data_IF_745698731278
#
_entry.id   IF_745698731278
#
_cell.length_a   1.000
_cell.length_b   1.000
_cell.length_c   1.000
_cell.angle_alpha   90.00
_cell.angle_beta   90.00
_cell.angle_gamma   90.00
#
_symmetry.space_group_name_H-M   'P 1'
#
loop_
_entity.id
_entity.type
_entity.pdbx_description
1 polymer ?
#
# COMPACT_ATOMS: atom_id res chain seq x y z
N UNK A 1 6.01 24.10 -2.10
CA UNK A 1 6.39 25.27 -2.55
C UNK A 1 6.18 26.08 -3.68
N UNK A 2 5.39 25.57 -4.89
CA UNK A 2 5.50 25.87 -5.97
C UNK A 2 3.44 26.86 -5.38
N UNK A 3 2.91 26.01 -4.77
CA UNK A 3 1.38 26.28 -4.30
C UNK A 3 1.74 27.93 -3.69
N UNK A 4 2.81 27.79 -2.76
CA UNK A 4 3.07 28.68 -2.04
C UNK A 4 3.65 29.92 -2.92
N UNK A 5 4.67 29.58 -3.72
CA UNK A 5 4.73 30.74 -4.75
C UNK A 5 3.80 31.63 -5.55
N UNK A 6 2.73 30.54 -6.31
CA UNK A 6 1.75 31.02 -6.82
C UNK A 6 0.90 32.28 -6.06
N UNK A 7 0.69 31.64 -4.56
CA UNK A 7 -0.39 32.96 -3.85
C UNK A 7 0.97 34.08 -3.18
N UNK A 8 2.18 33.71 -3.62
CA UNK A 8 2.65 34.79 -2.49
C UNK A 8 2.27 36.23 -4.27
N UNK A 9 1.93 35.31 -5.14
CA UNK A 9 2.71 36.43 -6.66
C UNK A 9 1.01 36.75 -6.85
N UNK A 10 -0.05 36.25 -6.79
CA UNK A 10 -1.41 36.32 -6.93
C UNK A 10 -1.61 37.41 -5.89
N UNK A 11 -0.81 37.46 -4.39
CA UNK A 11 -1.01 38.36 -3.89
C UNK A 11 -0.21 40.06 -3.69
N UNK A 12 0.51 40.25 -4.87
CA UNK A 12 1.68 41.11 -5.51
C UNK A 12 3.02 40.82 -5.02
N UNK A 13 3.12 39.68 -4.38
CA UNK A 13 4.75 39.63 -4.24
C UNK A 13 5.12 38.44 -5.42
N UNK A 14 5.64 39.25 -6.33
CA UNK A 14 6.82 38.67 -7.12
C UNK A 14 7.93 37.92 -6.58
N UNK A 15 8.33 36.74 -6.39
CA UNK A 15 10.23 36.42 -5.63
C UNK A 15 10.98 36.72 -7.06
N UNK A 16 11.75 37.17 -7.06
CA UNK A 16 13.25 37.04 -7.47
C UNK A 16 13.34 36.15 -8.78
N UNK A 17 13.89 36.27 -10.11
CA UNK A 17 13.97 35.99 -10.53
C UNK A 17 15.22 34.83 -10.60
N UNK A 18 14.74 33.36 -10.67
CA UNK A 18 15.82 32.37 -10.69
C UNK A 18 17.21 32.54 -10.70
N UNK A 19 17.51 31.89 -9.65
CA UNK A 19 19.51 31.70 -10.00
C UNK A 19 20.23 31.18 -10.50
N UNK A 20 20.95 31.56 -11.67
CA UNK A 20 21.15 30.44 -12.21
C UNK A 20 22.04 29.46 -12.38
N UNK A 21 22.17 28.79 -10.59
CA UNK A 21 22.99 27.46 -10.28
C UNK A 21 21.50 26.87 -10.04
N UNK A 22 20.31 26.84 -10.69
CA UNK A 22 19.92 25.68 -10.55
C UNK A 22 18.87 25.34 -9.63
N UNK A 23 18.59 26.58 -9.03
CA UNK A 23 18.03 26.53 -7.18
C UNK A 23 16.62 27.04 -8.11
N UNK A 24 15.30 27.19 -7.67
CA UNK A 24 14.45 27.67 -7.75
C UNK A 24 13.89 29.23 -7.14
N UNK A 25 14.91 28.80 -5.36
CA UNK A 25 14.19 30.23 -4.74
C UNK A 25 15.79 30.23 -3.74
N UNK A 26 15.60 31.24 -3.27
CA UNK A 26 16.70 31.49 -1.89
C UNK A 26 15.98 30.91 -0.63
N UNK A 27 17.30 31.25 0.37
CA UNK A 27 16.70 30.93 1.70
C UNK A 27 15.38 32.49 2.23
N UNK A 28 16.25 33.40 1.92
CA UNK A 28 15.28 34.49 2.63
C UNK A 28 14.27 34.34 1.81
N UNK A 29 13.82 34.41 0.18
CA UNK A 29 12.48 34.01 -0.47
C UNK A 29 11.88 32.94 0.12
N UNK A 30 12.35 31.92 0.91
CA UNK A 30 11.20 30.85 1.43
C UNK A 30 10.85 31.33 2.70
N UNK A 31 12.05 31.96 3.57
CA UNK A 31 11.07 32.57 4.73
C UNK A 31 10.17 33.61 4.52
N UNK A 32 10.06 34.69 3.33
CA UNK A 32 9.41 35.49 3.34
C UNK A 32 8.05 34.38 2.77
N UNK A 33 7.85 33.58 2.15
CA UNK A 33 7.13 33.15 1.60
C UNK A 33 6.28 32.18 3.12
N UNK A 34 7.07 31.35 3.54
CA UNK A 34 6.45 31.04 4.92
C UNK A 34 6.44 32.28 5.99
N UNK A 35 6.67 33.01 5.95
CA UNK A 35 5.88 34.28 6.89
C UNK A 35 4.45 35.13 6.27
N UNK A 36 4.17 35.19 4.89
CA UNK A 36 3.12 35.07 4.10
C UNK A 36 1.77 34.38 4.53
N UNK A 37 2.35 32.60 4.63
CA UNK A 37 1.71 31.61 5.10
C UNK A 37 1.43 31.70 6.59
N UNK A 38 1.83 32.43 7.37
CA UNK A 38 1.32 32.15 8.82
C UNK A 38 0.69 33.61 8.79
N UNK A 39 1.07 34.89 8.18
CA UNK A 39 -0.22 35.64 8.30
C UNK A 39 -1.32 35.24 7.68
N UNK A 40 -1.34 34.59 6.77
CA UNK A 40 -2.52 33.54 6.08
C UNK A 40 -3.50 32.84 7.07
N UNK A 41 -2.46 32.10 7.70
CA UNK A 41 -3.47 31.27 8.81
C UNK A 41 -4.14 31.77 9.91
N UNK A 42 -3.13 33.02 10.48
CA UNK A 42 -3.27 34.02 11.26
C UNK A 42 -4.95 34.68 11.06
N UNK A 43 -4.73 35.06 9.84
CA UNK A 43 -6.37 35.89 9.33
C UNK A 43 -7.35 35.44 9.55
N UNK A 44 -7.26 33.97 8.98
CA UNK A 44 -7.84 32.58 8.59
C UNK A 44 -8.85 31.94 9.97
N UNK A 45 -7.94 31.86 11.04
CA UNK A 45 -7.25 31.89 12.19
C UNK A 45 -9.09 32.76 13.18
N UNK A 46 -8.32 33.89 12.66
CA UNK A 46 -9.62 35.08 13.35
C UNK A 46 -11.01 35.08 12.71
N UNK A 47 -11.30 34.09 11.69
CA UNK A 47 -12.46 34.71 11.23
C UNK A 47 -13.18 33.22 10.10
N UNK A 48 -13.24 31.73 11.59
CA UNK A 48 -13.24 30.73 11.69
C UNK A 48 -15.15 30.31 10.43
N UNK A 49 -14.91 29.48 9.86
CA UNK A 49 -16.08 29.22 8.81
C UNK A 49 -17.21 29.03 9.77
N UNK A 50 -17.48 28.66 10.97
CA UNK A 50 -18.49 28.38 11.19
C UNK A 50 -19.22 29.65 12.00
N UNK A 51 -18.56 30.25 11.69
CA UNK A 51 -19.50 31.81 11.81
C UNK A 51 -19.42 32.19 13.56
N UNK A 52 -19.07 31.05 14.14
CA UNK A 52 -18.61 31.30 15.80
C UNK A 52 -18.05 31.86 16.71
N UNK A 53 -17.80 33.04 16.97
CA UNK A 53 -17.19 34.59 17.12
C UNK A 53 -16.52 33.79 19.00
N UNK A 54 -17.38 33.27 19.74
CA UNK A 54 -16.51 32.17 20.78
C UNK A 54 -15.36 31.43 20.12
N UNK A 55 -15.13 30.51 19.53
CA UNK A 55 -14.21 29.86 19.04
C UNK A 55 -12.95 30.81 18.72
N UNK A 56 -13.08 31.70 18.25
CA UNK A 56 -11.92 33.30 18.10
C UNK A 56 -11.48 33.22 19.49
N UNK A 57 -10.96 32.76 20.78
CA UNK A 57 -10.09 33.00 21.89
C UNK A 57 -9.20 33.81 21.31
N UNK A 58 -8.90 35.19 21.35
CA UNK A 58 -8.67 36.45 20.62
C UNK A 58 -6.88 36.06 21.31
N UNK A 59 -6.73 35.26 22.73
CA UNK A 59 -5.51 35.48 23.95
C UNK A 59 -5.47 34.15 23.80
N UNK A 60 -5.53 33.40 22.78
CA UNK A 60 -4.88 31.74 22.92
C UNK A 60 -3.57 32.22 22.21
N UNK A 61 -2.31 31.51 22.63
CA UNK A 61 -1.10 31.13 22.57
C UNK A 61 -1.27 30.11 21.83
N UNK A 62 -0.65 29.70 20.36
CA UNK A 62 -0.23 29.00 19.67
C UNK A 62 1.35 29.01 19.11
N UNK A 63 1.71 27.84 19.66
CA UNK A 63 3.22 27.35 19.07
C UNK A 63 3.11 26.72 17.81
N UNK A 64 3.63 27.20 17.08
CA UNK A 64 3.58 27.15 15.05
C UNK A 64 4.76 26.41 14.96
N UNK A 65 5.04 25.53 14.06
CA UNK A 65 6.28 24.82 13.88
C UNK A 65 6.11 25.12 12.06
N UNK A 66 6.97 25.48 11.53
CA UNK A 66 7.13 25.76 9.90
C UNK A 66 8.42 25.62 9.43
N UNK A 67 8.86 24.89 8.18
CA UNK A 67 10.43 24.00 8.53
C UNK A 67 11.53 25.21 8.24
N UNK A 68 11.06 26.27 7.01
CA UNK A 68 11.62 27.31 6.62
C UNK A 68 12.19 28.13 7.94
N UNK A 69 11.68 28.42 9.08
CA UNK A 69 12.02 28.87 10.20
C UNK A 69 12.71 28.45 11.17
N UNK A 70 12.86 26.95 11.07
CA UNK A 70 13.62 26.20 12.24
C UNK A 70 15.06 25.69 11.79
N UNK A 71 16.19 26.78 11.12
CA UNK A 71 17.12 26.32 11.01
C UNK A 71 18.04 26.84 12.52
N UNK A 72 18.98 25.71 12.81
CA UNK A 72 19.65 26.18 13.59
C UNK A 72 20.83 27.58 13.96
N UNK A 73 21.27 27.51 12.73
CA UNK A 73 22.17 29.18 12.10
C UNK A 73 21.28 29.39 11.42
N UNK A 74 20.71 30.57 11.51
CA UNK A 74 19.98 31.10 10.73
C UNK A 74 20.99 32.43 9.96
N UNK A 75 22.25 32.90 10.64
CA UNK A 75 23.04 33.40 10.09
C UNK A 75 24.44 32.24 9.14
N UNK A 76 23.97 30.76 9.21
CA UNK A 76 24.57 30.34 8.61
C UNK A 76 24.93 30.92 7.09
N UNK A 77 25.85 31.14 6.42
CA UNK A 77 26.43 31.86 5.05
C UNK A 77 26.45 30.34 3.93
N UNK A 78 27.13 29.55 4.64
CA UNK A 78 27.21 27.98 3.96
C UNK A 78 26.12 27.73 3.62
N UNK A 79 26.16 27.38 2.22
CA UNK A 79 24.84 26.75 1.36
C UNK A 79 25.15 25.04 1.83
N UNK A 80 25.69 24.57 2.06
CA UNK A 80 26.32 23.19 2.22
C UNK A 80 26.00 22.92 3.80
N UNK A 81 25.48 23.74 4.77
CA UNK A 81 25.56 23.56 6.15
C UNK A 81 24.15 23.29 6.54
N UNK A 82 23.58 24.56 5.58
CA UNK A 82 22.16 25.02 5.16
C UNK A 82 21.29 23.01 4.46
N UNK A 83 22.01 23.11 3.72
CA UNK A 83 21.00 21.79 2.87
C UNK A 83 21.40 20.85 3.74
N UNK A 84 22.38 20.67 4.98
CA UNK A 84 22.39 19.48 5.78
C UNK A 84 21.49 19.40 6.86
N UNK A 85 21.40 20.61 7.26
CA UNK A 85 20.09 21.07 8.44
C UNK A 85 18.80 20.58 7.89
N UNK A 86 18.94 21.23 6.91
CA UNK A 86 17.09 20.77 6.29
C UNK A 86 16.73 19.63 5.98
N UNK A 87 18.16 18.83 5.13
CA UNK A 87 18.11 16.86 5.28
C UNK A 87 17.78 16.36 6.39
N UNK A 88 18.31 17.15 7.83
CA UNK A 88 18.13 16.25 8.66
C UNK A 88 16.31 16.91 9.41
N UNK A 89 16.38 17.68 9.02
CA UNK A 89 15.30 18.40 9.66
C UNK A 89 13.74 17.58 9.00
N UNK A 90 14.43 17.36 8.00
CA UNK A 90 13.08 16.44 7.01
C UNK A 90 13.01 15.00 7.09
N UNK A 91 13.97 14.44 7.31
CA UNK A 91 13.54 13.08 8.08
C UNK A 91 13.37 13.48 9.78
N UNK A 92 13.58 14.43 10.63
CA UNK A 92 12.45 14.40 11.33
C UNK A 92 10.95 15.18 11.29
N UNK A 93 10.19 14.98 9.96
CA UNK A 93 8.87 15.13 9.74
C UNK A 93 7.72 14.85 10.44
N UNK A 94 7.92 13.46 9.60
CA UNK A 94 6.98 12.20 10.52
C UNK A 94 6.57 12.57 11.61
N UNK A 95 8.11 12.82 12.93
CA UNK A 95 8.21 12.89 13.95
C UNK A 95 7.42 14.18 14.87
N UNK A 96 7.92 15.40 13.91
CA UNK A 96 7.14 16.07 14.13
C UNK A 96 5.68 16.58 14.30
N UNK A 97 5.03 15.96 13.19
CA UNK A 97 3.75 16.17 12.87
C UNK A 97 2.79 15.39 13.37
N UNK A 98 3.79 13.72 14.03
CA UNK A 98 2.98 12.91 14.63
C UNK A 98 2.73 13.38 16.35
N UNK A 99 3.25 14.79 16.76
CA UNK A 99 3.65 14.82 18.23
C UNK A 99 2.89 16.40 18.42
N UNK A 100 2.38 16.46 16.99
CA UNK A 100 1.61 18.15 16.65
C UNK A 100 0.13 17.78 17.08
N UNK A 101 -0.40 18.79 17.89
CA UNK A 101 -1.73 18.75 18.37
C UNK A 101 -2.62 18.94 17.58
N UNK A 102 -2.80 19.92 16.63
CA UNK A 102 -3.02 20.12 15.57
C UNK A 102 -2.34 20.19 13.52
N UNK A 103 -2.37 19.83 12.84
CA UNK A 103 -1.71 20.06 11.47
C UNK A 103 -2.91 20.89 10.36
N UNK A 104 -1.89 21.83 9.54
CA UNK A 104 -2.70 22.80 8.99
C UNK A 104 -2.36 22.41 7.77
N UNK A 105 -3.25 21.94 6.91
CA UNK A 105 -2.99 21.95 5.42
C UNK A 105 -4.05 22.90 4.55
N UNK A 106 -2.75 22.97 3.62
CA UNK A 106 -3.46 24.49 2.59
C UNK A 106 -2.54 24.17 0.80
N UNK A 107 -3.47 24.38 0.05
CA UNK A 107 -2.93 24.49 -1.34
C UNK A 107 -3.47 25.65 -2.02
N UNK A 108 -2.73 26.25 -2.99
CA UNK A 108 -3.31 27.38 -4.04
C UNK A 108 -4.99 27.29 -4.96
N UNK A 109 -5.00 26.03 -5.08
CA UNK A 109 -6.54 25.62 -5.57
C UNK A 109 -7.59 26.02 -4.67
N UNK A 110 -8.45 26.83 -5.33
CA UNK A 110 -9.52 27.39 -4.68
C UNK A 110 -10.94 26.65 -4.73
N UNK A 111 -11.24 26.30 -3.58
CA UNK A 111 -12.21 25.47 -3.29
C UNK A 111 -11.66 23.89 -3.09
N UNK A 112 -10.35 23.59 -2.72
CA UNK A 112 -9.56 22.40 -2.67
C UNK A 112 -10.05 22.12 -1.12
N UNK A 113 -10.40 20.76 -1.31
CA UNK A 113 -10.75 20.26 -0.07
C UNK A 113 -9.75 19.07 0.92
N UNK A 114 -8.55 19.19 -0.14
CA UNK A 114 -7.36 18.29 0.23
C UNK A 114 -7.46 17.07 0.71
N UNK A 115 -8.58 16.54 0.61
CA UNK A 115 -8.95 15.15 0.40
C UNK A 115 -9.19 14.39 -0.84
N UNK A 116 -9.32 15.18 -1.89
CA UNK A 116 -9.19 15.02 -3.70
C UNK A 116 -7.35 14.66 -3.90
N UNK A 117 -7.61 13.08 -5.26
CA UNK A 117 -6.19 13.10 -5.46
C UNK A 117 -5.81 14.07 -6.48
N UNK A 118 -6.67 14.98 -6.79
CA UNK A 118 -6.45 16.24 -7.61
C UNK A 118 -5.72 16.65 -7.15
N UNK A 119 -5.26 17.00 -5.49
CA UNK A 119 -4.65 17.84 -4.37
C UNK A 119 -3.56 18.32 -4.87
N UNK A 120 -2.84 19.29 -4.99
CA UNK A 120 -1.16 19.14 -5.36
C UNK A 120 -0.72 19.15 -3.95
N UNK A 121 -1.10 19.23 -3.02
CA UNK A 121 0.09 18.93 -1.64
C UNK A 121 -0.67 17.84 -1.57
N UNK A 122 -1.66 16.98 -1.94
CA UNK A 122 -2.25 15.23 -1.50
C UNK A 122 -1.56 14.55 -2.42
N UNK A 123 -0.24 14.88 -3.47
CA UNK A 123 0.54 14.13 -4.40
C UNK A 123 2.41 14.12 -3.91
N UNK A 124 1.98 14.96 -2.79
CA UNK A 124 3.68 15.53 -2.57
C UNK A 124 4.06 13.76 -1.32
N UNK A 125 5.45 13.68 -1.64
CA UNK A 125 5.86 12.74 -1.03
C UNK A 125 5.86 12.64 0.68
N UNK A 126 5.58 14.01 0.72
CA UNK A 126 5.97 14.22 2.71
C UNK A 126 3.84 14.27 3.20
N UNK A 127 3.24 14.14 1.97
CA UNK A 127 1.59 14.15 2.92
C UNK A 127 1.31 13.06 4.00
N UNK A 128 1.94 11.73 3.36
CA UNK A 128 1.33 10.90 4.20
C UNK A 128 2.29 11.04 5.72
N UNK A 129 3.65 11.08 5.39
CA UNK A 129 4.35 11.50 7.13
C UNK A 129 3.46 12.66 7.48
N UNK A 130 3.10 13.99 7.06
CA UNK A 130 2.56 14.86 7.36
C UNK A 130 1.24 14.97 8.51
N UNK A 131 -0.15 13.91 7.64
CA UNK A 131 -0.88 13.30 8.34
C UNK A 131 -1.42 12.17 8.85
N UNK A 132 -0.48 11.30 8.77
CA UNK A 132 -0.96 9.54 8.80
C UNK A 132 -1.23 9.49 10.74
N UNK A 133 -0.73 10.14 11.37
CA UNK A 133 -0.95 10.29 12.95
C UNK A 133 -1.24 11.68 13.27
N UNK A 134 -1.90 12.60 12.39
CA UNK A 134 -2.75 13.89 13.13
C UNK A 134 -3.52 13.55 13.54
N UNK A 135 -3.87 14.10 14.90
CA UNK A 135 -4.83 14.00 15.85
C UNK A 135 -5.87 15.16 15.39
N UNK A 136 -5.79 16.02 15.18
CA UNK A 136 -6.70 17.09 13.93
C UNK A 136 -6.12 17.97 13.02
N UNK A 137 -7.04 18.07 11.78
CA UNK A 137 -6.44 18.86 10.87
C UNK A 137 -7.27 19.99 11.01
N UNK A 138 -6.32 20.78 10.33
CA UNK A 138 -7.34 22.12 10.27
C UNK A 138 -7.59 22.77 8.68
N UNK A 139 -8.26 22.30 7.53
CA UNK A 139 -8.31 22.16 6.61
C UNK A 139 -8.07 23.80 6.09
N UNK A 140 -7.41 24.88 5.89
CA UNK A 140 -7.74 26.06 4.76
C UNK A 140 -8.17 25.77 3.40
N UNK A 141 -8.57 26.33 3.11
CA UNK A 141 -9.52 26.42 1.89
C UNK A 141 -10.15 27.90 1.43
N UNK A 142 -9.45 27.73 0.32
CA UNK A 142 -9.27 29.48 -0.11
C UNK A 142 -10.87 29.46 -1.08
N UNK A 143 -11.54 30.41 -0.89
CA UNK A 143 -12.85 30.55 -1.18
C UNK A 143 -12.28 31.78 -2.65
N UNK A 144 -11.85 32.23 -2.24
CA UNK A 144 -10.68 33.79 -3.23
C UNK A 144 -10.12 34.25 -3.19
N UNK A 145 -9.12 34.64 -3.57
CA UNK A 145 -7.71 35.11 -4.41
C UNK A 145 -7.44 35.96 -2.87
N UNK A 146 -8.20 36.77 -1.77
CA UNK A 146 -8.04 36.96 -0.78
C UNK A 146 -8.93 36.68 0.51
N UNK A 147 -9.42 35.79 0.47
CA UNK A 147 -10.09 34.81 1.22
C UNK A 147 -10.13 33.32 1.96
N UNK A 148 -9.26 33.13 2.62
CA UNK A 148 -9.25 31.86 3.06
C UNK A 148 -10.29 31.44 4.71
N UNK A 149 -10.64 30.51 4.49
CA UNK A 149 -11.80 30.19 6.20
C UNK A 149 -10.32 28.60 5.98
N UNK A 150 -10.78 28.21 7.37
CA UNK A 150 -10.49 27.09 8.18
C UNK A 150 -11.59 26.14 8.65
N UNK A 151 -11.53 25.29 8.26
CA UNK A 151 -12.30 23.76 8.64
C UNK A 151 -12.20 22.93 9.51
N UNK A 152 -11.80 22.90 10.76
CA UNK A 152 -11.85 22.17 11.20
C UNK A 152 -12.13 20.89 11.17
N UNK A 153 -10.97 19.88 11.25
CA UNK A 153 -11.72 18.06 11.24
C UNK A 153 -11.11 16.91 12.12
N UNK A 154 -11.09 16.36 12.76
CA UNK A 154 -11.12 15.26 13.49
C UNK A 154 -10.05 14.80 12.15
N UNK A 155 -8.67 14.14 12.39
CA UNK A 155 -7.52 13.57 11.82
C UNK A 155 -7.74 12.17 10.90
N UNK A 156 -9.13 11.24 12.41
CA UNK A 156 -9.39 10.22 11.56
C UNK A 156 -10.63 10.43 10.51
N UNK A 157 -11.72 11.38 10.40
CA UNK A 157 -12.46 12.03 9.62
C UNK A 157 -11.73 12.38 8.11
N UNK A 158 -11.04 13.39 8.68
CA UNK A 158 -10.07 13.59 7.28
C UNK A 158 -9.33 12.36 6.60
N UNK A 159 -8.61 11.30 7.10
CA UNK A 159 -8.77 10.40 6.43
C UNK A 159 -8.75 9.12 5.91
N UNK A 160 -10.78 9.04 6.58
CA UNK A 160 -11.31 8.07 5.94
C UNK A 160 -12.09 8.92 4.75
N UNK A 161 -12.14 10.39 4.56
CA UNK A 161 -12.31 11.42 3.32
C UNK A 161 -11.22 10.52 2.05
N UNK A 162 -10.18 10.81 2.61
CA UNK A 162 -9.41 10.41 1.72
C UNK A 162 -9.30 9.18 1.30
N UNK A 163 -9.52 7.77 2.10
CA UNK A 163 -9.62 6.80 2.16
C UNK A 163 -10.86 6.07 0.91
N UNK A 164 -12.01 6.97 1.43
CA UNK A 164 -13.55 7.28 0.36
C UNK A 164 -12.78 7.81 -0.85
N UNK A 165 -12.24 8.54 -1.30
CA UNK A 165 -11.87 8.79 -2.36
C UNK A 165 -10.48 8.47 -3.40
N UNK A 166 -9.80 7.86 -2.48
CA UNK A 166 -8.57 6.37 -3.43
C UNK A 166 -9.80 5.15 -3.46
N UNK A 167 -10.84 5.13 -2.76
CA UNK A 167 -11.60 3.53 -3.08
C UNK A 167 -12.10 4.06 -4.33
N UNK A 168 -12.71 5.65 -4.59
CA UNK A 168 -13.64 5.56 -5.82
C UNK A 168 -12.67 5.70 -6.92
N UNK A 169 -11.23 5.77 -7.11
CA UNK A 169 -10.55 5.84 -7.75
C UNK A 169 -9.75 4.86 -8.29
N UNK A 170 -10.10 3.90 -7.73
CA UNK A 170 -9.03 2.38 -7.10
C UNK A 170 -7.54 2.61 -7.17
N UNK A 171 -7.37 3.58 -5.90
CA UNK A 171 -6.00 4.05 -5.93
C UNK A 171 -6.08 2.74 -3.88
N UNK A 172 -6.15 1.43 -4.34
CA UNK A 172 -6.20 0.38 -3.24
C UNK A 172 -4.60 0.31 -2.15
N UNK A 173 -3.89 0.96 -2.80
CA UNK A 173 -2.59 1.44 -1.71
C UNK A 173 -3.06 2.45 -0.98
N UNK A 174 -3.41 3.85 -1.50
CA UNK A 174 -3.62 4.52 -0.79
C UNK A 174 -4.71 4.60 0.65
N UNK A 175 -5.53 3.80 -0.41
CA UNK A 175 -6.84 2.66 0.41
C UNK A 175 -6.49 2.31 1.71
N UNK A 176 -5.46 1.30 1.67
CA UNK A 176 -4.92 0.77 2.52
C UNK A 176 -4.14 0.99 3.79
N UNK A 177 -3.74 2.24 3.18
CA UNK A 177 -2.35 3.16 4.12
C UNK A 177 -3.35 3.83 5.14
N UNK A 178 -4.85 3.92 4.83
CA UNK A 178 -5.57 5.09 5.76
C UNK A 178 -6.54 3.93 6.45
N UNK A 179 -6.69 2.86 5.45
CA UNK A 179 -7.29 1.88 6.17
C UNK A 179 -6.46 1.42 7.58
N UNK A 180 -5.35 1.17 7.67
CA UNK A 180 -4.23 0.42 8.17
C UNK A 180 -4.46 1.77 9.44
N UNK A 181 -4.24 2.95 9.02
CA UNK A 181 -4.13 4.19 10.03
C UNK A 181 -5.81 4.31 10.68
N UNK A 182 -6.46 3.88 10.59
CA UNK A 182 -8.09 4.21 10.96
C UNK A 182 -7.87 2.69 11.89
N UNK A 183 -7.68 1.24 10.80
CA UNK A 183 -8.48 0.15 11.52
C UNK A 183 -7.33 -0.81 11.77
N UNK A 184 -6.13 -0.92 12.81
CA UNK A 184 -4.80 -1.16 12.17
C UNK A 184 -5.24 -2.75 12.41
N UNK A 185 -6.44 -3.59 12.69
CA UNK A 185 -6.69 -5.11 12.76
C UNK A 185 -6.76 -5.43 11.48
N UNK A 186 -7.08 -4.23 10.19
CA UNK A 186 -7.73 -4.54 9.08
C UNK A 186 -7.02 -4.94 8.16
N UNK A 187 -5.96 -3.89 8.72
CA UNK A 187 -4.18 -4.48 7.25
C UNK A 187 -3.35 -4.57 8.00
N UNK A 188 -2.58 -6.02 7.71
CA UNK A 188 -1.26 -6.33 8.48
C UNK A 188 -0.11 -5.17 7.76
N UNK A 189 0.28 -5.15 9.01
CA UNK A 189 1.59 -4.19 8.70
C UNK A 189 2.73 -4.78 7.20
N UNK A 190 2.54 -5.61 7.34
CA UNK A 190 2.93 -6.15 5.80
C UNK A 190 2.57 -5.25 4.42
N UNK A 191 1.14 -5.31 4.35
CA UNK A 191 0.21 -4.69 3.39
C UNK A 191 0.53 -3.46 3.45
N UNK A 192 0.52 -2.64 4.69
CA UNK A 192 0.66 -1.34 5.18
C UNK A 192 1.87 -0.49 4.57
N UNK A 193 2.86 -1.51 5.03
CA UNK A 193 4.46 -1.13 4.82
C UNK A 193 4.63 -1.08 2.66
N UNK A 194 4.47 -2.29 2.16
CA UNK A 194 3.83 -2.59 0.79
C UNK A 194 3.62 -1.30 0.02
N UNK A 195 2.15 -1.21 0.81
CA UNK A 195 1.33 0.12 -0.13
C UNK A 195 2.11 1.67 0.36
N UNK A 196 2.58 1.93 1.46
CA UNK A 196 3.35 2.73 1.93
C UNK A 196 4.90 3.02 1.00
N UNK A 197 5.27 2.14 0.35
CA UNK A 197 6.62 2.19 -0.46
C UNK A 197 5.95 2.16 -1.85
N UNK A 198 5.14 1.78 -2.08
CA UNK A 198 4.01 1.91 -3.58
C UNK A 198 3.62 3.07 -3.90
N UNK A 199 3.13 4.04 -2.39
CA UNK A 199 2.64 4.95 -2.86
C UNK A 199 3.77 6.18 -2.81
N UNK A 200 4.84 6.24 -2.05
CA UNK A 200 6.43 6.99 -1.83
C UNK A 200 6.54 6.97 -2.81
N UNK A 201 6.50 5.88 -3.61
CA UNK A 201 7.70 6.20 -5.54
C UNK A 201 6.90 6.47 -6.04
N UNK A 202 5.17 6.26 -6.30
CA UNK A 202 4.31 6.79 -7.32
C UNK A 202 4.33 8.48 -7.24
N UNK A 203 4.39 8.70 -5.93
CA UNK A 203 4.32 10.27 -5.49
C UNK A 203 5.89 10.93 -6.21
N UNK A 204 7.00 10.08 -5.63
CA UNK A 204 8.35 10.57 -6.26
C UNK A 204 8.34 10.23 -7.58
N UNK A 205 7.90 9.76 -8.30
CA UNK A 205 7.74 9.98 -9.75
C UNK A 205 6.96 11.23 -10.22
N UNK A 206 5.78 11.30 -9.71
CA UNK A 206 4.84 12.45 -10.21
C UNK A 206 5.45 14.16 -10.19
N UNK A 207 6.96 14.04 -8.86
CA UNK A 207 7.41 15.15 -8.49
C UNK A 207 9.03 15.16 -9.59
N UNK A 208 8.97 14.32 -10.69
CA UNK A 208 10.11 13.77 -11.76
C UNK A 208 11.76 13.38 -10.27
N UNK A 209 11.48 12.70 -9.69
CA UNK A 209 12.04 12.58 -8.62
C UNK A 209 13.65 14.20 -8.30
N UNK A 210 12.58 14.83 -8.20
CA UNK A 210 13.17 16.11 -7.68
C UNK A 210 13.48 15.88 -6.03
N UNK A 211 12.64 15.41 -5.20
CA UNK A 211 12.63 14.93 -3.72
C UNK A 211 13.22 13.30 -3.41
N UNK A 212 13.82 12.92 -4.36
CA UNK A 212 14.00 11.71 -4.22
C UNK A 212 14.99 10.94 -3.36
N UNK A 213 16.19 11.77 -3.08
CA UNK A 213 17.29 11.90 -1.75
C UNK A 213 16.14 11.49 -0.55
N UNK A 214 15.24 12.09 -0.44
CA UNK A 214 14.80 11.95 1.02
C UNK A 214 13.47 11.21 0.91
N UNK A 215 13.32 9.86 -0.14
CA UNK A 215 12.20 9.28 -0.16
C UNK A 215 12.71 8.23 1.67
N UNK A 216 13.42 7.29 1.95
CA UNK A 216 13.69 6.73 3.00
C UNK A 216 13.29 7.59 4.56
N UNK A 217 14.23 9.41 4.17
CA UNK A 217 13.77 9.92 5.37
C UNK A 217 12.18 10.15 5.40
N UNK A 218 11.77 10.41 4.59
CA UNK A 218 10.04 10.79 4.65
C UNK A 218 9.21 9.45 5.20
N UNK A 219 9.47 8.11 4.50
CA UNK A 219 9.27 6.99 5.17
C UNK A 219 9.88 6.35 6.71
N UNK A 220 10.91 6.71 6.85
CA UNK A 220 11.55 6.60 8.39
C UNK A 220 10.25 6.89 9.76
N UNK A 221 9.77 7.71 9.83
CA UNK A 221 8.67 7.97 10.86
C UNK A 221 7.52 6.71 10.74
N UNK A 222 6.75 6.50 9.46
CA UNK A 222 5.77 5.71 9.44
C UNK A 222 5.99 4.28 9.74
N UNK A 223 7.17 3.47 9.85
CA UNK A 223 7.61 2.57 9.72
C UNK A 223 7.34 2.27 11.37
N UNK A 224 7.31 0.93 11.73
CA UNK A 224 7.62 0.18 12.76
C UNK A 224 8.80 0.69 13.76
N UNK A 225 9.72 0.15 13.04
CA UNK A 225 11.10 0.00 13.75
C UNK A 225 11.71 1.32 12.53
N UNK A 226 12.29 2.37 13.45
CA UNK A 226 12.97 3.47 12.95
C UNK A 226 14.59 3.51 12.70
N UNK A 227 14.86 3.80 12.07
CA UNK A 227 16.80 4.25 12.45
C UNK A 227 16.70 5.84 12.84
N UNK A 228 17.68 5.78 13.38
CA UNK A 228 18.15 7.37 13.34
C UNK A 228 18.30 8.07 12.65
N UNK A 229 18.10 9.52 12.54
CA UNK A 229 18.26 10.54 11.45
C UNK A 229 19.54 10.72 10.56
N UNK A 230 20.41 10.40 11.41
CA UNK A 230 21.67 10.70 11.09
C UNK A 230 22.67 9.39 10.49
N UNK A 231 21.75 8.11 10.46
CA UNK A 231 22.10 6.49 9.89
C UNK A 231 21.34 6.49 8.72
N UNK A 232 20.68 7.79 8.26
CA UNK A 232 20.41 7.52 7.07
C UNK A 232 20.68 8.75 5.89
N UNK A 233 21.25 8.03 4.72
CA UNK A 233 22.37 9.15 3.95
C UNK A 233 21.74 9.85 2.90
N UNK A 234 22.22 10.23 1.79
CA UNK A 234 21.83 11.14 1.11
C UNK A 234 21.12 10.22 -0.49
N UNK A 235 20.99 9.07 -0.10
CA UNK A 235 20.75 8.10 -1.52
C UNK A 235 18.80 7.85 -0.78
N UNK A 236 18.08 8.10 -1.36
CA UNK A 236 16.76 7.49 -1.47
C UNK A 236 16.28 6.07 -1.22
N UNK A 237 17.00 5.29 -2.37
CA UNK A 237 16.91 4.11 -2.29
C UNK A 237 17.52 3.39 -1.39
N UNK A 238 18.70 3.99 -0.88
CA UNK A 238 19.71 3.06 0.27
C UNK A 238 18.95 2.90 1.11
N UNK A 239 18.61 4.48 1.70
CA UNK A 239 18.05 4.63 2.67
C UNK A 239 16.62 3.85 3.14
N UNK A 240 15.79 4.05 1.93
CA UNK A 240 14.71 2.60 2.02
C UNK A 240 15.09 1.17 1.89
N UNK A 241 16.13 0.65 1.44
CA UNK A 241 16.37 -0.56 1.29
C UNK A 241 16.78 -0.85 2.38
N UNK A 242 17.52 -0.29 3.69
CA UNK A 242 18.35 -0.13 5.16
C UNK A 242 16.76 -0.51 5.63
N UNK A 243 16.24 0.60 5.45
CA UNK A 243 14.81 1.01 6.58
C UNK A 243 13.93 -0.51 6.51
N UNK A 244 13.16 -1.21 5.13
CA UNK A 244 13.37 -1.86 4.98
C UNK A 244 13.91 -3.24 5.47
N UNK A 245 14.78 -3.19 5.53
CA UNK A 245 15.89 -4.47 6.52
C UNK A 245 15.28 -4.44 7.80
N UNK A 246 15.84 -3.29 8.29
CA UNK A 246 15.44 -3.21 9.88
C UNK A 246 14.38 -3.29 10.19
N UNK A 247 13.07 -3.61 8.97
CA UNK A 247 11.72 -3.92 9.19
C UNK A 247 11.39 -5.40 9.06
N UNK A 248 12.58 -6.22 8.71
CA UNK A 248 12.42 -7.11 8.74
C UNK A 248 11.28 -8.62 9.24
N UNK A 249 11.29 -7.69 10.55
CA UNK A 249 10.13 -8.71 11.60
C UNK A 249 8.78 -8.36 11.01
N UNK A 250 8.50 -7.25 10.25
CA UNK A 250 7.33 -6.47 9.31
C UNK A 250 6.50 -6.65 8.07
N UNK A 251 7.86 -7.38 7.24
CA UNK A 251 8.25 -6.75 5.84
C UNK A 251 8.85 -8.02 5.62
N UNK A 252 8.53 -8.73 4.87
CA UNK A 252 9.65 -9.82 4.30
C UNK A 252 10.32 -8.78 2.58
N UNK A 253 12.32 -9.15 2.46
CA UNK A 253 12.48 -8.71 1.97
C UNK A 253 12.40 -9.03 0.04
N UNK A 254 11.83 -10.29 0.62
CA UNK A 254 11.16 -11.19 -0.69
C UNK A 254 10.01 -10.32 -1.34
N UNK A 255 9.05 -10.19 -0.19
CA UNK A 255 8.11 -8.64 -0.74
C UNK A 255 8.93 -7.31 -1.80
N UNK A 256 10.05 -7.02 -1.24
CA UNK A 256 10.36 -6.18 -2.11
C UNK A 256 10.55 -6.45 -3.40
N UNK A 257 11.40 -7.31 -3.47
CA UNK A 257 11.87 -8.06 -4.92
C UNK A 257 11.27 -8.57 -6.12
N UNK A 258 9.92 -8.61 -5.31
CA UNK A 258 8.61 -8.58 -5.82
C UNK A 258 8.07 -7.36 -6.77
N UNK A 259 7.92 -6.36 -5.55
CA UNK A 259 7.75 -5.14 -6.10
C UNK A 259 8.60 -4.34 -6.81
N UNK A 260 9.49 -5.19 -7.31
CA UNK A 260 10.77 -3.94 -8.57
C UNK A 260 11.46 -5.04 -9.83
N UNK A 261 10.95 -4.02 -10.67
CA UNK A 261 11.63 -4.45 -11.81
C UNK A 261 13.26 -5.42 -12.02
N UNK A 262 13.48 -6.07 -13.01
CA UNK A 262 14.96 -6.01 -12.89
C UNK A 262 15.57 -4.82 -12.76
N UNK A 263 17.08 -4.46 -12.81
CA UNK A 263 17.57 -3.55 -12.83
C UNK A 263 18.05 -3.41 -14.20
N UNK A 264 18.11 -2.19 -15.03
CA UNK A 264 18.42 -1.81 -16.48
C UNK A 264 20.18 -2.37 -16.21
N UNK A 265 20.56 -2.26 -17.84
CA UNK A 265 21.57 -2.57 -17.93
C UNK A 265 22.54 -1.98 -16.96
N UNK A 266 22.52 -0.74 -17.02
CA UNK A 266 23.48 0.02 -16.70
C UNK A 266 23.16 0.86 -15.12
N UNK A 267 22.95 0.24 -14.53
CA UNK A 267 22.06 0.32 -12.91
C UNK A 267 23.24 -0.60 -12.22
N UNK A 268 23.99 0.09 -10.99
CA UNK A 268 24.40 -0.29 -10.30
C UNK A 268 23.57 -1.56 -8.85
N UNK A 269 22.76 -0.96 -9.30
CA UNK A 269 21.20 -1.68 -8.03
C UNK A 269 21.46 -2.88 -8.54
N UNK A 270 20.76 -3.60 -7.54
CA UNK A 270 20.30 -5.47 -7.35
C UNK A 270 18.70 -5.08 -7.68
N UNK A 271 17.96 -4.31 -7.86
CA UNK A 271 16.14 -4.26 -8.09
C UNK A 271 16.50 -2.82 -9.07
N UNK A 272 15.20 -2.95 -9.38
CA UNK A 272 15.02 -1.74 -10.55
C UNK A 272 13.52 -1.00 -9.77
N UNK A 273 12.56 -0.40 -10.91
CA UNK A 273 11.47 -0.24 -10.79
C UNK A 273 10.31 -0.64 -10.03
N UNK A 274 9.00 0.14 -9.24
CA UNK A 274 8.48 -0.76 -8.87
C UNK A 274 7.48 -1.38 -9.76
N UNK A 275 6.71 -2.23 -9.86
CA UNK A 275 5.55 -2.70 -11.04
C UNK A 275 4.29 -2.01 -9.76
N UNK A 276 3.58 -1.10 -11.24
CA UNK A 276 2.70 -0.55 -10.67
C UNK A 276 1.55 -1.62 -10.18
N UNK A 277 0.72 -1.20 -9.29
CA UNK A 277 -0.65 -1.77 -8.84
C UNK A 277 -1.37 -1.87 -10.10
N UNK A 278 -1.94 -3.23 -10.21
CA UNK A 278 -3.49 -3.31 -11.56
C UNK A 278 -3.77 -3.88 -10.41
N UNK A 279 -5.20 -3.76 -11.21
CA UNK A 279 -6.60 -4.64 -10.39
C UNK A 279 -6.15 -6.07 -10.30
N UNK A 280 -6.22 -7.20 -9.73
CA UNK A 280 -5.44 -8.37 -9.36
C UNK A 280 -4.66 -8.43 -8.58
N UNK A 281 -3.75 -7.24 -8.74
CA UNK A 281 -2.44 -7.61 -7.68
C UNK A 281 -2.13 -6.84 -6.68
N UNK A 282 -3.54 -6.70 -5.77
CA UNK A 282 -3.25 -4.93 -5.10
C UNK A 282 -3.34 -6.16 -3.66
N UNK A 283 -3.95 -7.27 -3.43
CA UNK A 283 -3.66 -7.50 -2.44
C UNK A 283 -2.43 -9.32 -2.84
N UNK A 284 -2.44 -9.31 -3.01
CA UNK A 284 -1.07 -10.60 -3.37
C UNK A 284 -0.51 -10.35 -2.00
N UNK A 285 -0.25 -11.08 -1.08
CA UNK A 285 1.06 -11.31 -0.13
C UNK A 285 1.46 -12.14 -1.04
N UNK A 286 3.28 -11.49 -1.30
CA UNK A 286 4.39 -11.90 -1.85
C UNK A 286 4.74 -13.29 -1.04
N UNK A 287 4.16 -14.13 -1.80
CA UNK A 287 4.57 -15.91 -1.23
C UNK A 287 5.98 -16.03 -2.17
N UNK A 288 6.96 -15.04 -1.63
CA UNK A 288 8.78 -15.30 -1.84
C UNK A 288 9.47 -15.80 -0.99
N UNK A 289 10.23 -16.67 -1.35
CA UNK A 289 11.13 -16.99 -0.26
C UNK A 289 12.13 -16.99 -1.16
N UNK A 290 12.90 -15.59 -0.29
CA UNK A 290 14.43 -15.57 -0.95
C UNK A 290 15.44 -16.38 -0.38
N UNK A 291 16.00 -17.26 -0.80
CA UNK A 291 17.28 -17.64 -0.38
C UNK A 291 18.65 -16.95 -0.45
N UNK A 292 19.34 -17.13 0.41
CA UNK A 292 20.65 -16.19 0.31
C UNK A 292 21.32 -17.18 0.11
N UNK A 293 22.06 -16.66 -1.04
CA UNK A 293 23.08 -17.69 -1.77
C UNK A 293 24.51 -16.96 -1.09
N UNK A 294 25.39 -17.28 -0.63
CA UNK A 294 26.47 -16.88 -0.18
C UNK A 294 27.37 -16.24 -1.51
N UNK A 295 27.94 -14.67 -1.03
CA UNK A 295 28.95 -13.79 -1.69
C UNK A 295 29.95 -14.86 -2.84
N UNK A 296 30.12 -14.58 -4.00
CA UNK A 296 30.63 -15.48 -4.60
C UNK A 296 32.44 -15.46 -4.43
N UNK A 297 32.70 -16.23 -3.79
CA UNK A 297 34.54 -16.46 -3.49
C UNK A 297 35.29 -15.84 -4.79
N UNK A 298 35.94 -15.19 -4.37
CA UNK A 298 36.53 -14.36 -5.56
C UNK A 298 37.05 -14.93 -6.72
N UNK A 299 37.32 -16.44 -6.71
CA UNK A 299 37.79 -17.52 -7.82
C UNK A 299 36.79 -18.35 -8.46
N UNK A 300 35.37 -17.89 -8.51
CA UNK A 300 34.10 -18.10 -9.36
C UNK A 300 34.44 -16.49 -10.62
N UNK A 301 34.13 -17.06 -11.87
CA UNK A 301 33.89 -16.31 -13.43
C UNK A 301 32.40 -16.57 -13.15
N UNK A 302 31.61 -17.20 -12.51
CA UNK A 302 30.25 -17.42 -12.49
C UNK A 302 29.66 -16.54 -11.77
N UNK A 303 29.25 -15.22 -12.21
CA UNK A 303 28.54 -14.16 -11.31
C UNK A 303 27.17 -14.72 -10.88
N UNK A 304 26.75 -15.48 -9.60
CA UNK A 304 25.44 -15.95 -8.97
C UNK A 304 24.98 -14.53 -8.41
N UNK A 305 23.80 -14.30 -8.84
CA UNK A 305 23.41 -13.02 -8.29
C UNK A 305 23.21 -13.17 -6.56
N UNK A 306 23.48 -12.27 -5.41
CA UNK A 306 23.71 -12.50 -4.26
C UNK A 306 22.13 -13.01 -3.57
N UNK A 307 21.25 -12.73 -3.96
CA UNK A 307 19.65 -13.39 -4.07
C UNK A 307 19.43 -13.77 -5.11
N UNK A 308 18.85 -15.46 -4.92
CA UNK A 308 18.58 -15.93 -5.69
C UNK A 308 16.61 -16.18 -5.31
N UNK A 309 15.90 -15.56 -6.39
CA UNK A 309 14.66 -15.13 -6.32
C UNK A 309 13.74 -16.72 -7.17
N UNK A 310 13.24 -17.69 -6.34
CA UNK A 310 12.53 -18.69 -7.19
C UNK A 310 10.96 -18.04 -7.20
N UNK A 311 11.13 -18.25 -8.60
CA UNK A 311 10.01 -17.82 -9.10
C UNK A 311 8.31 -17.14 -8.54
N UNK A 312 8.47 -15.89 -7.75
CA UNK A 312 7.05 -15.65 -7.42
C UNK A 312 6.08 -15.82 -8.41
N UNK A 313 5.08 -16.80 -7.96
CA UNK A 313 3.63 -17.81 -8.02
C UNK A 313 2.28 -16.33 -7.54
N UNK A 314 2.08 -15.39 -7.85
CA UNK A 314 1.10 -14.68 -7.42
C UNK A 314 -0.10 -15.26 -7.42
N UNK A 315 -0.55 -16.22 -5.88
CA UNK A 315 -1.67 -16.42 -5.81
C UNK A 315 -2.52 -15.91 -5.30
N UNK A 316 -3.94 -15.51 -6.14
CA UNK A 316 -4.28 -14.50 -6.08
C UNK A 316 -5.76 -14.96 -4.60
N UNK A 317 -5.49 -14.70 -3.27
CA UNK A 317 -6.47 -15.11 -2.27
C UNK A 317 -7.36 -14.54 -1.96
N UNK A 318 -8.37 -15.40 -2.67
CA UNK A 318 -9.77 -15.34 -2.50
C UNK A 318 -10.29 -14.92 -1.67
N UNK A 319 -10.95 -13.24 -1.12
CA UNK A 319 -11.69 -13.00 0.00
C UNK A 319 -12.29 -14.36 0.57
N UNK A 320 -12.93 -15.41 -0.19
CA UNK A 320 -13.84 -16.36 0.86
C UNK A 320 -13.48 -17.41 0.31
N UNK A 321 -13.03 -18.83 0.75
CA UNK A 321 -13.09 -20.22 0.89
C UNK A 321 -14.27 -20.39 -0.40
N UNK A 322 -14.05 -21.01 -1.41
CA UNK A 322 -15.17 -21.23 -2.08
C UNK A 322 -15.43 -22.49 -2.21
N UNK A 323 -16.97 -23.10 -2.00
CA UNK A 323 -17.24 -24.54 -1.82
C UNK A 323 -16.80 -25.05 -3.37
N UNK A 324 -16.52 -26.63 -3.60
CA UNK A 324 -16.02 -27.19 -4.66
C UNK A 324 -17.47 -27.55 -5.46
N UNK A 325 -17.62 -26.44 -6.67
CA UNK A 325 -18.86 -27.05 -7.36
C UNK A 325 -19.08 -28.32 -7.90
N UNK A 326 -17.89 -29.22 -8.12
CA UNK A 326 -17.74 -30.35 -8.65
C UNK A 326 -16.97 -31.21 -8.09
N UNK A 327 -17.29 -31.37 -6.82
CA UNK A 327 -16.63 -31.96 -5.18
C UNK A 327 -17.02 -33.37 -5.37
N UNK A 328 -18.19 -33.67 -6.01
CA UNK A 328 -17.58 -35.25 -6.67
C UNK A 328 -16.88 -35.94 -7.76
N UNK A 329 -16.25 -34.77 -8.20
CA UNK A 329 -15.63 -35.32 -9.05
C UNK A 329 -13.93 -35.38 -8.81
N UNK A 330 -13.73 -33.89 -8.18
CA UNK A 330 -12.51 -33.64 -7.79
C UNK A 330 -12.22 -34.59 -6.66
N UNK A 331 -13.04 -34.63 -5.70
CA UNK A 331 -12.57 -35.76 -4.28
C UNK A 331 -11.89 -36.65 -4.39
N UNK A 332 -10.80 -37.07 -3.95
CA UNK A 332 -10.52 -38.75 -3.81
C UNK A 332 -11.25 -39.37 -2.95
N UNK A 333 -11.70 -38.79 -1.75
CA UNK A 333 -12.48 -39.46 -1.00
C UNK A 333 -14.05 -39.67 -1.62
N UNK A 334 -14.37 -39.19 -2.78
CA UNK A 334 -15.85 -39.63 -3.14
C UNK A 334 -15.70 -40.44 -4.74
N UNK A 335 -14.44 -41.25 -4.42
CA UNK A 335 -14.32 -42.03 -5.58
C UNK A 335 -15.44 -42.83 -5.76
N UNK A 336 -15.73 -43.53 -4.50
CA UNK A 336 -16.65 -44.60 -4.20
C UNK A 336 -18.28 -44.21 -5.11
N UNK A 337 -18.67 -43.18 -4.10
CA UNK A 337 -20.14 -41.88 -4.67
C UNK A 337 -19.76 -41.80 -5.91
N UNK A 338 -18.68 -41.34 -6.40
CA UNK A 338 -18.98 -41.13 -8.08
C UNK A 338 -19.17 -42.33 -9.36
N UNK A 339 -18.46 -43.52 -8.82
CA UNK A 339 -18.68 -44.57 -9.50
C UNK A 339 -20.00 -45.21 -9.24
N UNK A 340 -20.67 -45.44 -7.95
CA UNK A 340 -21.82 -45.36 -7.98
C UNK A 340 -22.94 -44.67 -8.02
N UNK A 341 -22.96 -43.17 -8.51
CA UNK A 341 -23.71 -42.27 -8.89
C UNK A 341 -23.40 -41.91 -10.63
N UNK A 342 -22.66 -42.68 -11.21
CA UNK A 342 -22.21 -42.58 -12.40
C UNK A 342 -23.12 -44.10 -13.18
N UNK A 343 -22.88 -45.18 -12.16
CA UNK A 343 -23.29 -46.72 -12.64
C UNK A 343 -24.76 -46.77 -12.41
N UNK A 344 -25.50 -45.94 -11.04
CA UNK A 344 -27.05 -45.98 -11.24
C UNK A 344 -27.34 -44.82 -12.14
N UNK A 345 -27.10 -43.45 -13.21
CA UNK A 345 -27.54 -42.80 -14.00
C UNK A 345 -27.22 -43.62 -15.55
N UNK A 346 -26.19 -44.09 -15.35
CA UNK A 346 -26.12 -45.17 -16.61
C UNK A 346 -27.44 -46.05 -16.79
N UNK A 347 -27.30 -46.68 -15.27
CA UNK A 347 -28.17 -47.94 -15.99
C UNK A 347 -29.94 -47.18 -15.43
N UNK A 348 -30.20 -46.42 -15.27
CA UNK A 348 -31.18 -45.71 -15.26
C UNK A 348 -31.88 -44.61 -16.60
N UNK A 349 -30.86 -44.35 -17.36
CA UNK A 349 -31.02 -43.91 -18.58
C UNK A 349 -30.95 -45.26 -19.62
N UNK A 350 -30.29 -46.40 -19.35
CA UNK A 350 -30.63 -47.40 -20.60
C UNK A 350 -31.86 -48.63 -20.39
N UNK A 351 -32.78 -47.96 -18.89
CA UNK A 351 -33.73 -48.69 -18.32
C UNK A 351 -35.05 -48.33 -19.24
N UNK A 352 -34.82 -46.53 -18.61
CA UNK A 352 -35.55 -45.51 -19.46
C UNK A 352 -35.28 -45.68 -21.55
N UNK A 353 -34.39 -46.13 -21.69
CA UNK A 353 -34.11 -46.42 -23.34
C UNK A 353 -34.97 -47.28 -23.72
N UNK A 354 -34.76 -48.61 -23.29
CA UNK A 354 -35.56 -49.97 -23.29
C UNK A 354 -37.16 -49.48 -23.14
N UNK A 355 -37.37 -49.19 -22.16
CA UNK A 355 -39.25 -48.53 -22.04
C UNK A 355 -39.57 -47.76 -23.17
N UNK A 356 -38.57 -46.45 -23.85
CA UNK A 356 -39.54 -45.82 -24.64
C UNK A 356 -38.87 -46.82 -26.22
N UNK A 357 -38.19 -47.54 -26.08
CA UNK A 357 -38.08 -48.63 -28.01
C UNK A 357 -39.80 -49.94 -27.10
N UNK A 358 -39.88 -49.84 -25.66
CA UNK A 358 -40.88 -51.07 -26.13
C UNK A 358 -42.14 -50.13 -26.02
N UNK A 359 -42.22 -48.78 -26.04
CA UNK A 359 -43.44 -48.18 -26.23
C UNK A 359 -44.10 -47.64 -24.67
N UNK A 360 -43.24 -48.30 -23.37
CA UNK A 360 -43.76 -47.35 -22.67
C UNK A 360 -43.98 -46.38 -22.46
N UNK A 361 -43.89 -44.64 -22.84
CA UNK A 361 -43.54 -43.98 -22.91
C UNK A 361 -44.09 -42.78 -21.15
N UNK A 362 -44.36 -43.04 -20.50
CA UNK A 362 -44.84 -42.21 -19.48
C UNK A 362 -43.79 -42.87 -18.43
N UNK A 363 -43.41 -44.02 -17.98
CA UNK A 363 -42.88 -44.28 -17.07
C UNK A 363 -41.13 -44.53 -17.79
N UNK A 364 -40.78 -44.16 -18.85
CA UNK A 364 -39.78 -44.22 -19.37
C UNK A 364 -39.14 -42.57 -18.73
N UNK A 365 -39.70 -41.60 -19.54
CA UNK A 365 -39.80 -40.09 -18.51
C UNK A 365 -39.64 -40.16 -17.28
N UNK A 366 -40.81 -40.60 -16.41
CA UNK A 366 -40.17 -41.05 -15.17
C UNK A 366 -39.10 -41.21 -14.48
N UNK A 367 -38.67 -42.49 -15.12
CA UNK A 367 -37.86 -43.03 -14.74
C UNK A 367 -36.18 -42.14 -14.57
N UNK A 368 -36.65 -41.65 -16.11
CA UNK A 368 -35.07 -40.69 -17.24
C UNK A 368 -35.05 -39.21 -15.84
N UNK A 369 -36.14 -38.60 -15.62
CA UNK A 369 -36.05 -37.73 -14.57
C UNK A 369 -36.11 -37.93 -13.24
N UNK A 370 -36.44 -38.73 -12.66
CA UNK A 370 -36.37 -38.90 -11.41
C UNK A 370 -34.59 -39.86 -11.17
N UNK A 371 -34.00 -40.25 -11.61
CA UNK A 371 -32.36 -40.76 -12.00
C UNK A 371 -31.71 -39.46 -12.43
N UNK A 372 -31.98 -38.96 -13.27
CA UNK A 372 -31.73 -37.21 -13.54
C UNK A 372 -31.45 -36.14 -11.98
N UNK A 373 -32.61 -36.32 -12.10
CA UNK A 373 -32.36 -35.16 -10.70
C UNK A 373 -32.05 -35.52 -9.34
N UNK A 374 -32.22 -37.04 -8.50
CA UNK A 374 -31.38 -37.75 -7.84
C UNK A 374 -29.64 -37.54 -7.68
N UNK A 375 -29.43 -37.69 -9.16
CA UNK A 375 -28.16 -37.41 -9.87
C UNK A 375 -27.58 -36.11 -9.07
N UNK A 376 -28.34 -34.66 -9.62
CA UNK A 376 -28.19 -33.32 -9.44
C UNK A 376 -28.16 -33.23 -7.98
N UNK A 377 -28.99 -33.63 -6.90
CA UNK A 377 -29.20 -33.54 -5.77
C UNK A 377 -27.84 -34.15 -5.02
N UNK A 378 -27.50 -35.13 -5.53
CA UNK A 378 -26.02 -35.25 -4.77
C UNK A 378 -24.64 -34.90 -5.09
N UNK A 379 -24.70 -34.31 -6.52
CA UNK A 379 -23.94 -33.11 -6.55
C UNK A 379 -23.60 -32.09 -6.13
N UNK A 380 -25.13 -31.51 -5.69
CA UNK A 380 -25.24 -30.26 -4.96
C UNK A 380 -24.81 -30.64 -4.04
N UNK A 381 -24.99 -31.70 -3.07
CA UNK A 381 -24.97 -31.97 -1.68
C UNK A 381 -23.35 -32.40 -1.29
N UNK A 382 -22.78 -32.88 -2.46
CA UNK A 382 -21.51 -32.96 -2.11
C UNK A 382 -20.50 -31.52 -2.27
N UNK A 383 -20.93 -30.98 -3.00
CA UNK A 383 -20.59 -29.55 -3.79
C UNK A 383 -20.82 -28.34 -2.56
N UNK A 384 -21.68 -28.70 -1.41
CA UNK A 384 -21.66 -27.87 -0.22
C UNK A 384 -21.02 -28.74 0.86
N UNK A 385 -20.58 -30.03 0.87
CA UNK A 385 -19.34 -30.10 1.74
C UNK A 385 -17.99 -30.18 1.52
N UNK A 386 -17.56 -30.09 0.41
CA UNK A 386 -16.29 -29.88 -0.21
C UNK A 386 -15.77 -28.41 -0.40
N UNK A 387 -14.77 -28.13 0.01
CA UNK A 387 -14.13 -26.88 -0.67
C UNK A 387 -13.04 -26.74 -1.66
N UNK A 388 -12.97 -25.43 -2.80
CA UNK A 388 -11.64 -25.86 -3.69
C UNK A 388 -10.87 -25.91 -2.86
N UNK A 389 -9.72 -26.68 -3.03
CA UNK A 389 -8.55 -26.76 -2.26
C UNK A 389 -7.61 -26.07 -2.95
N UNK A 390 -7.65 -25.68 -4.30
CA UNK A 390 -6.52 -24.95 -5.46
C UNK A 390 -5.96 -24.08 -4.36
N UNK A 391 -4.76 -23.53 -4.07
CA UNK A 391 -4.11 -22.48 -3.63
C UNK A 391 -4.26 -22.57 -2.11
N UNK A 392 -4.67 -23.63 -1.33
CA UNK A 392 -4.58 -23.29 0.45
C UNK A 392 -4.24 -24.36 1.13
N UNK A 393 -2.93 -23.91 1.64
CA UNK A 393 -2.55 -25.53 2.43
C UNK A 393 -3.87 -25.96 4.07
N UNK A 394 -3.88 -26.98 3.55
CA UNK A 394 -4.14 -27.58 5.23
C UNK A 394 -3.81 -28.27 5.53
N UNK A 395 -3.78 -27.87 7.11
CA UNK A 395 -2.95 -28.64 7.91
C UNK A 395 -4.24 -29.02 8.91
N UNK A 396 -3.85 -30.74 9.50
CA UNK A 396 -4.80 -31.08 10.10
C UNK A 396 -4.29 -30.77 11.71
N UNK A 397 -5.03 -30.94 13.02
CA UNK A 397 -4.40 -30.73 14.10
C UNK A 397 -4.00 -31.48 14.95
N UNK A 398 -4.23 -32.86 14.65
CA UNK A 398 -3.14 -33.43 14.57
C UNK A 398 -1.97 -33.56 14.73
N UNK A 399 -1.22 -32.83 13.70
CA UNK A 399 -0.13 -32.72 12.71
C UNK A 399 0.44 -31.21 13.19
N UNK A 400 -0.14 -30.21 14.16
CA UNK A 400 0.09 -29.44 15.12
C UNK A 400 1.37 -29.60 15.78
N UNK A 401 3.11 -29.18 15.06
CA UNK A 401 4.23 -29.02 16.16
C UNK A 401 5.34 -29.77 15.45
N UNK A 402 5.16 -31.05 14.47
CA UNK A 402 5.66 -31.49 14.43
C UNK A 402 6.76 -30.69 12.63
N UNK A 403 7.93 -30.54 12.56
CA UNK A 403 8.64 -29.82 12.07
C UNK A 403 8.71 -30.62 10.72
N UNK A 404 9.28 -31.91 10.84
CA UNK A 404 9.23 -32.82 10.17
C UNK A 404 7.99 -33.45 9.40
N UNK A 405 7.12 -33.37 10.41
CA UNK A 405 5.80 -33.99 9.51
C UNK A 405 5.48 -32.78 8.61
N UNK A 406 5.76 -31.39 8.65
CA UNK A 406 5.20 -30.44 8.07
C UNK A 406 6.21 -30.13 6.66
N UNK A 407 7.53 -30.31 6.80
CA UNK A 407 8.19 -30.29 5.80
C UNK A 407 7.83 -31.90 4.34
N UNK A 408 7.93 -33.09 5.86
CA UNK A 408 7.17 -33.78 4.37
C UNK A 408 5.82 -33.83 3.76
N UNK A 409 5.18 -33.26 4.44
CA UNK A 409 3.26 -33.04 3.68
C UNK A 409 3.70 -31.74 2.45
N UNK A 410 4.38 -30.66 2.78
CA UNK A 410 4.80 -29.58 1.67
C UNK A 410 5.47 -30.58 0.49
N UNK A 411 6.21 -31.22 0.80
CA UNK A 411 7.17 -31.66 -0.08
C UNK A 411 5.88 -32.84 -0.71
N UNK A 412 5.31 -33.17 -0.24
CA UNK A 412 3.94 -34.24 -0.90
C UNK A 412 3.52 -33.22 -1.82
N UNK A 413 2.40 -32.52 -1.32
CA UNK A 413 1.83 -31.49 -2.14
C UNK A 413 1.84 -30.95 -3.47
N UNK A 414 3.56 -30.26 -3.04
CA UNK A 414 4.29 -29.49 -4.01
C UNK A 414 4.97 -30.68 -5.40
N UNK A 415 4.65 -31.99 -5.21
CA UNK A 415 5.06 -33.25 -6.43
C UNK A 415 4.27 -32.91 -7.56
N UNK A 416 2.80 -32.65 -7.77
CA UNK A 416 2.26 -32.45 -8.73
C UNK A 416 2.61 -31.40 -9.08
N UNK A 417 3.27 -29.99 -8.76
CA UNK A 417 3.53 -29.23 -9.64
C UNK A 417 5.27 -29.20 -10.00
N UNK A 418 5.65 -30.31 -10.09
CA UNK A 418 6.99 -30.65 -10.73
C UNK A 418 8.20 -30.07 -9.99
N UNK A 419 7.99 -29.86 -8.79
CA UNK A 419 8.81 -29.74 -7.75
C UNK A 419 9.46 -30.72 -7.54
N UNK A 420 10.51 -31.13 -7.36
CA UNK A 420 11.81 -32.84 -6.76
C UNK A 420 12.41 -31.80 -6.25
N UNK A 421 11.38 -31.83 -4.55
CA UNK A 421 12.61 -31.81 -3.20
C UNK A 421 13.75 -33.17 -3.21
N UNK A 422 15.06 -33.06 -3.77
CA UNK A 422 15.45 -34.12 -3.38
C UNK A 422 16.31 -33.49 -2.00
N UNK A 423 16.13 -34.24 -0.89
CA UNK A 423 16.75 -34.72 0.50
C UNK A 423 18.18 -34.27 0.13
#
# INVERSE_FOLDING_TARGET
MQSAVQLAAESGFHPPVLSPEGRQYTIADRQSISKYFLMLYCSAARHPADGNPEGANRDRTEYVWLDEFCLSHPESTSESEIESQRSTELGRLANIFRNATQVAVFCDRPGCRHTDLDCPWGNRIWTIPEILHAERVLRMTRESTHATRIYPTSGRAFREEIQKSAAKLNQWHLYAIYQHSVNSGGVSWQTAIHSLVVEAIRRDEAGNFDDHKYLGKALNGLLPRRAHVDDLGHGGWNDLAWLLELNQGFYNAASLAALCSLPDKSSVSWLGKPINPMPGNERLEPIVTALPVSPPNANSSAGCPPLMIIGGEMIGLRPRLRRDWAGLYNNPDMIRARVIAGGTLALGVLLSFVLLVTGQIFPAIGIFFSVTVGHVLLELVVSTMFLERKGWIFLPDAEWGDLNTIEQLLGQELKPWGMNVKS
#
